data_IF_523943192755
#
_entry.id   IF_523943192755
#
_cell.length_a   1.000
_cell.length_b   1.000
_cell.length_c   1.000
_cell.angle_alpha   90.00
_cell.angle_beta   90.00
_cell.angle_gamma   90.00
#
_symmetry.space_group_name_H-M   'P 1'
#
loop_
_entity.id
_entity.type
_entity.pdbx_description
1 polymer ?
#
# COMPACT_ATOMS: atom_id res chain seq x y z
N UNK A 1 0.42 14.33 -56.57
CA UNK A 1 -0.75 14.67 -55.60
C UNK A 1 -1.73 13.64 -55.14
N UNK A 2 -1.51 13.12 -53.80
CA UNK A 2 -1.39 13.69 -52.48
C UNK A 2 -1.73 12.99 -51.35
N UNK A 3 -0.43 12.06 -50.86
CA UNK A 3 -0.56 11.50 -49.38
C UNK A 3 -1.64 11.00 -48.75
N UNK A 4 -1.84 9.25 -49.49
CA UNK A 4 -2.48 8.45 -48.29
C UNK A 4 -2.00 7.49 -47.95
N UNK A 5 -0.76 7.05 -47.23
CA UNK A 5 -0.19 6.11 -46.62
C UNK A 5 0.23 6.30 -45.04
N UNK A 6 -1.06 6.02 -44.55
CA UNK A 6 -1.19 4.96 -43.08
C UNK A 6 0.51 5.42 -42.48
N UNK A 7 1.08 5.93 -41.67
CA UNK A 7 1.49 6.41 -40.32
C UNK A 7 0.94 5.64 -39.22
N UNK A 8 0.52 4.75 -39.31
CA UNK A 8 -0.01 4.46 -37.66
C UNK A 8 0.95 4.87 -37.00
N UNK A 9 0.77 5.93 -35.67
CA UNK A 9 1.56 6.09 -34.48
C UNK A 9 0.58 5.41 -33.60
N UNK A 10 1.41 4.28 -33.66
CA UNK A 10 1.19 3.13 -32.58
C UNK A 10 1.69 4.27 -31.13
N UNK A 11 0.83 4.97 -31.10
CA UNK A 11 0.96 5.87 -29.29
C UNK A 11 0.90 4.40 -28.53
N UNK A 12 2.19 3.28 -27.97
CA UNK A 12 2.01 2.98 -27.11
C UNK A 12 1.15 3.76 -25.54
N UNK A 13 0.08 3.42 -25.11
CA UNK A 13 -0.84 4.13 -24.58
C UNK A 13 -1.01 2.65 -23.38
N UNK A 14 0.35 2.21 -22.59
CA UNK A 14 0.26 1.74 -21.45
C UNK A 14 -0.07 2.68 -20.49
N UNK A 15 -1.29 3.07 -20.58
CA UNK A 15 -1.83 3.40 -18.99
C UNK A 15 -2.16 1.96 -18.29
N UNK A 16 -1.06 1.41 -17.33
CA UNK A 16 -1.44 0.73 -16.21
C UNK A 16 -2.82 1.34 -15.05
N UNK A 17 -3.43 1.70 -15.57
CA UNK A 17 -4.13 2.56 -14.12
C UNK A 17 -4.89 1.18 -13.43
N UNK A 18 -3.70 0.89 -12.03
CA UNK A 18 -4.30 -0.27 -11.60
C UNK A 18 -3.63 0.01 -10.50
N UNK A 19 -4.42 0.74 -9.18
CA UNK A 19 -4.19 0.80 -7.66
C UNK A 19 -3.80 -0.76 -7.13
N UNK A 20 -3.18 -0.65 -6.44
CA UNK A 20 -2.46 -1.84 -6.09
C UNK A 20 -3.84 -2.57 -5.15
N UNK A 21 -3.63 -4.10 -5.34
CA UNK A 21 -4.07 -4.36 -3.69
C UNK A 21 -2.94 -4.09 -2.38
N UNK A 22 -3.91 -3.80 -1.34
CA UNK A 22 -3.43 -3.85 -0.14
C UNK A 22 -2.42 -4.72 0.43
N UNK A 23 -2.05 -5.92 -0.27
CA UNK A 23 -1.34 -7.31 0.15
C UNK A 23 -0.28 -6.98 -1.09
N UNK A 24 -0.34 -6.47 -1.74
CA UNK A 24 0.42 -6.04 -2.70
C UNK A 24 1.23 -5.11 -2.68
N UNK A 25 1.25 -4.44 -2.04
CA UNK A 25 2.27 -3.23 -1.45
C UNK A 25 3.23 -3.28 -0.78
N UNK A 26 4.26 -3.22 -0.92
CA UNK A 26 5.47 -3.99 0.04
C UNK A 26 5.62 -2.44 1.30
N UNK A 27 6.17 -3.06 2.25
CA UNK A 27 7.37 -2.06 3.22
C UNK A 27 8.16 -1.03 2.79
N UNK A 28 7.85 0.08 2.99
CA UNK A 28 8.79 1.26 2.38
C UNK A 28 9.85 0.61 3.39
N UNK A 29 11.25 1.14 3.12
CA UNK A 29 12.14 0.69 4.29
C UNK A 29 12.39 2.12 5.53
N UNK A 30 12.30 1.98 6.49
CA UNK A 30 12.15 2.90 7.70
C UNK A 30 13.11 2.65 8.88
N UNK A 31 14.15 3.11 9.35
CA UNK A 31 15.37 2.79 9.79
C UNK A 31 14.52 2.61 11.50
N UNK A 32 14.96 1.33 12.37
CA UNK A 32 14.33 1.00 13.44
C UNK A 32 15.32 1.80 14.66
N UNK A 33 16.17 2.67 14.39
CA UNK A 33 17.24 3.67 15.04
C UNK A 33 16.46 4.40 15.73
N UNK A 34 15.24 4.86 15.37
CA UNK A 34 14.12 5.97 15.59
C UNK A 34 13.76 5.27 16.90
N UNK A 35 12.80 4.37 17.00
CA UNK A 35 12.71 3.72 18.51
C UNK A 35 13.80 3.16 19.56
N UNK A 36 14.86 3.38 19.24
CA UNK A 36 15.83 2.69 19.91
C UNK A 36 16.02 3.30 21.29
N UNK A 37 15.27 4.68 21.63
CA UNK A 37 15.07 4.88 22.97
C UNK A 37 13.44 4.69 23.64
N UNK A 38 12.91 3.62 22.84
CA UNK A 38 11.19 3.38 23.59
C UNK A 38 11.64 2.04 24.17
N UNK A 39 10.46 1.97 25.57
CA UNK A 39 10.32 0.60 26.36
C UNK A 39 10.14 -0.45 25.35
N UNK A 40 9.80 -1.85 26.00
CA UNK A 40 8.90 -3.08 25.83
C UNK A 40 7.33 -2.41 25.50
N UNK A 41 7.25 -2.01 26.55
CA UNK A 41 5.49 -1.31 26.90
C UNK A 41 5.30 -0.10 25.63
N UNK A 42 6.18 0.94 25.46
CA UNK A 42 5.86 1.72 24.45
C UNK A 42 6.23 0.85 23.20
N UNK A 43 7.07 0.01 22.53
CA UNK A 43 7.20 -0.59 21.37
C UNK A 43 5.85 -1.38 20.84
N UNK A 44 5.06 -1.96 21.93
CA UNK A 44 4.02 -2.42 22.10
C UNK A 44 3.04 -1.44 22.18
N UNK A 45 2.75 -0.86 22.27
CA UNK A 45 1.55 0.55 22.41
C UNK A 45 1.58 0.94 21.11
N UNK A 46 2.79 1.24 20.29
CA UNK A 46 2.69 1.99 19.15
C UNK A 46 2.91 0.96 18.47
N UNK A 47 3.24 -0.54 18.31
CA UNK A 47 3.09 -1.32 17.40
C UNK A 47 1.41 -1.81 16.71
N UNK A 48 0.85 -1.46 18.48
CA UNK A 48 -1.11 -2.20 18.32
C UNK A 48 -1.39 -0.40 17.25
N UNK A 49 -1.09 0.57 17.54
CA UNK A 49 -1.57 1.62 16.97
C UNK A 49 -1.10 1.87 15.58
N UNK A 50 -0.11 1.37 14.92
CA UNK A 50 0.48 1.64 13.30
C UNK A 50 -0.06 0.08 13.29
N UNK A 51 -0.28 -0.78 13.47
CA UNK A 51 -1.00 -1.86 12.95
C UNK A 51 -1.99 -1.49 12.58
N UNK A 52 -3.08 -0.85 13.54
CA UNK A 52 -4.49 -0.40 13.50
C UNK A 52 -4.80 0.41 12.40
N UNK A 53 -3.71 1.45 12.22
CA UNK A 53 -3.78 2.27 10.98
C UNK A 53 -3.12 1.35 9.59
N UNK A 54 -2.60 0.62 10.06
CA UNK A 54 -2.97 -0.07 8.74
C UNK A 54 -3.54 -0.88 7.90
N UNK A 55 -4.39 -1.61 9.44
CA UNK A 55 -5.81 -2.17 8.71
C UNK A 55 -6.66 -1.22 8.29
N UNK A 56 -7.06 0.09 8.59
CA UNK A 56 -7.73 0.83 7.97
C UNK A 56 -7.07 1.18 6.65
N UNK A 57 -6.15 2.13 6.37
CA UNK A 57 -5.66 2.28 5.63
C UNK A 57 -5.87 0.96 4.11
N UNK A 58 -5.18 0.19 4.39
CA UNK A 58 -5.23 -1.13 3.67
C UNK A 58 -7.02 -1.20 3.31
N UNK A 59 -7.59 -1.27 3.99
CA UNK A 59 -8.95 -1.22 3.80
C UNK A 59 -9.48 -0.58 3.02
N UNK A 60 -9.24 1.14 3.31
CA UNK A 60 -9.66 1.82 2.18
C UNK A 60 -8.56 1.93 0.92
N UNK A 61 -7.57 1.32 0.74
CA UNK A 61 -7.03 0.77 -0.53
C UNK A 61 -7.85 -0.05 -1.39
N UNK A 62 -7.99 -1.19 -0.74
CA UNK A 62 -9.10 -2.56 -1.57
C UNK A 62 -10.37 -1.94 -2.15
N UNK A 63 -11.27 -0.90 -1.43
CA UNK A 63 -12.27 -0.51 -2.18
C UNK A 63 -11.75 0.62 -2.88
N UNK A 64 -10.89 1.19 -3.03
CA UNK A 64 -10.65 1.94 -4.11
C UNK A 64 -9.78 0.85 -5.55
N UNK A 65 -9.19 0.42 -5.41
CA UNK A 65 -8.72 -1.11 -6.66
C UNK A 65 -9.71 -1.53 -6.77
N UNK A 66 -10.85 -2.09 -5.42
CA UNK A 66 -12.70 -2.63 -6.49
C UNK A 66 -13.42 -1.48 -7.32
N UNK A 67 -13.05 -0.42 -7.11
CA UNK A 67 -13.69 0.87 -7.61
C UNK A 67 -13.17 1.06 -9.09
N UNK A 68 -11.88 0.97 -9.22
CA UNK A 68 -11.00 1.17 -10.43
C UNK A 68 -11.02 -0.10 -11.38
N UNK A 69 -11.03 -1.39 -11.22
CA UNK A 69 -11.41 -2.34 -11.52
C UNK A 69 -13.27 -2.43 -12.54
N UNK A 70 -13.79 -1.61 -11.77
CA UNK A 70 -15.16 -2.03 -12.54
C UNK A 70 -15.30 -0.34 -13.59
N UNK A 71 -14.10 0.60 -13.18
CA UNK A 71 -14.77 1.64 -13.92
C UNK A 71 -13.44 1.46 -15.26
N UNK A 72 -12.59 0.57 -15.62
CA UNK A 72 -11.66 0.16 -16.65
C UNK A 72 -12.67 -0.51 -17.57
N UNK A 73 -13.87 -1.43 -17.20
CA UNK A 73 -14.20 -2.05 -17.89
C UNK A 73 -15.46 -1.66 -19.04
N UNK A 74 -15.91 -0.71 -18.58
CA UNK A 74 -17.34 0.53 -19.15
C UNK A 74 -17.04 1.75 -18.89
N UNK A 75 -16.27 2.23 -17.86
CA UNK A 75 -16.28 3.87 -18.19
C UNK A 75 -14.70 4.02 -18.41
N UNK A 76 -14.15 3.88 -19.04
CA UNK A 76 -12.89 3.88 -20.01
C UNK A 76 -13.44 4.60 -21.65
N UNK A 77 -14.45 4.30 -22.01
CA UNK A 77 -14.83 4.47 -23.30
C UNK A 77 -15.73 5.90 -23.11
N UNK A 78 -17.03 5.74 -21.83
CA UNK A 78 -17.93 6.56 -21.93
C UNK A 78 -17.82 7.75 -20.50
N UNK A 79 -16.91 7.84 -20.24
CA UNK A 79 -16.56 8.35 -18.80
C UNK A 79 -14.93 8.93 -18.45
N UNK A 80 -14.04 8.82 -19.91
CA UNK A 80 -12.69 9.02 -19.54
C UNK A 80 -12.61 10.24 -19.02
N UNK A 81 -12.93 11.55 -19.40
CA UNK A 81 -12.39 12.95 -18.95
C UNK A 81 -12.95 12.77 -17.00
N UNK A 82 -14.12 12.36 -16.69
CA UNK A 82 -13.69 11.68 -15.71
C UNK A 82 -13.22 10.52 -14.52
N UNK A 83 -12.36 10.22 -15.39
CA UNK A 83 -11.42 9.57 -15.02
C UNK A 83 -10.03 10.13 -14.18
N UNK A 84 -9.70 11.19 -15.18
CA UNK A 84 -8.63 12.39 -14.07
C UNK A 84 -9.18 12.81 -12.70
N UNK A 85 -10.21 13.03 -12.27
CA UNK A 85 -10.52 13.25 -11.20
C UNK A 85 -11.07 11.81 -10.12
N UNK A 86 -10.82 10.99 -10.65
CA UNK A 86 -10.99 9.77 -10.31
C UNK A 86 -9.28 9.20 -9.37
N UNK A 87 -7.94 9.60 -9.99
CA UNK A 87 -6.80 8.95 -9.88
C UNK A 87 -6.47 9.65 -8.69
N UNK A 88 -6.79 10.47 -7.72
CA UNK A 88 -6.46 10.86 -6.53
C UNK A 88 -6.83 10.15 -5.22
N UNK A 89 -7.08 8.63 -5.09
CA UNK A 89 -7.41 8.17 -4.30
C UNK A 89 -6.44 7.00 -3.92
N UNK A 90 -5.57 7.49 -4.29
CA UNK A 90 -4.04 6.02 -3.99
C UNK A 90 -3.79 6.23 -2.82
N UNK A 91 -3.42 5.06 -1.65
CA UNK A 91 -3.42 5.45 -0.24
C UNK A 91 -2.10 4.21 -0.17
N UNK A 92 -1.68 3.59 -1.43
CA UNK A 92 -0.33 2.69 -1.72
C UNK A 92 0.95 3.41 -0.93
N UNK A 93 1.23 4.90 -1.07
CA UNK A 93 2.25 5.40 -0.57
C UNK A 93 1.91 5.81 1.45
N UNK A 94 1.05 5.80 1.69
CA UNK A 94 0.88 5.91 2.64
C UNK A 94 0.95 4.60 3.68
N UNK A 95 0.31 3.28 3.00
CA UNK A 95 0.41 1.95 3.38
C UNK A 95 1.80 1.60 3.37
N UNK A 96 2.49 1.97 2.24
CA UNK A 96 3.69 1.27 2.27
C UNK A 96 4.71 1.91 3.18
N UNK A 97 4.68 3.12 4.20
CA UNK A 97 5.04 3.37 4.94
C UNK A 97 4.81 3.21 6.30
N UNK A 98 3.34 3.05 6.63
CA UNK A 98 2.91 2.16 7.52
C UNK A 98 3.17 1.08 8.27
N UNK A 99 3.12 0.48 6.78
CA UNK A 99 4.13 -0.96 6.64
C UNK A 99 5.26 -1.03 7.71
N UNK A 100 6.40 -0.29 6.47
CA UNK A 100 7.72 0.00 7.16
C UNK A 100 7.68 0.31 8.27
N UNK A 101 7.01 1.17 9.02
CA UNK A 101 7.15 1.39 10.86
C UNK A 101 6.78 0.45 11.11
N UNK A 102 5.96 -0.19 11.16
CA UNK A 102 5.52 -1.44 11.91
C UNK A 102 6.74 -2.79 11.82
N UNK A 103 7.22 -2.74 10.94
CA UNK A 103 8.77 -3.67 10.55
C UNK A 103 9.36 -2.92 11.28
N UNK A 104 10.03 -2.22 11.36
CA UNK A 104 10.57 -1.02 12.24
C UNK A 104 10.59 -1.10 13.41
N UNK A 105 9.46 -0.98 13.88
CA UNK A 105 8.95 -1.31 15.33
C UNK A 105 9.18 -2.65 16.07
N UNK A 106 8.73 -3.55 14.80
CA UNK A 106 9.20 -5.15 15.49
C UNK A 106 10.22 -5.33 14.86
N UNK A 107 11.25 -4.81 14.41
CA UNK A 107 12.75 -4.83 14.11
C UNK A 107 13.66 -4.71 15.77
N UNK A 108 13.09 -3.41 16.25
CA UNK A 108 13.13 -2.76 17.55
C UNK A 108 13.01 -3.84 19.13
N UNK A 109 11.79 -4.16 18.89
CA UNK A 109 11.52 -4.86 19.85
C UNK A 109 11.92 -6.15 19.58
N UNK A 110 12.41 -7.41 18.64
CA UNK A 110 13.11 -8.61 18.63
C UNK A 110 14.69 -7.96 19.18
N UNK A 111 15.51 -6.49 18.54
CA UNK A 111 16.71 -6.25 19.56
C UNK A 111 16.90 -6.37 20.70
N UNK A 112 15.59 -5.54 21.60
CA UNK A 112 15.25 -5.51 22.53
C UNK A 112 15.08 -6.89 23.30
N UNK A 113 14.62 -8.11 22.76
CA UNK A 113 14.17 -9.46 23.20
C UNK A 113 12.90 -9.00 24.53
N UNK A 114 11.48 -7.68 23.38
CA UNK A 114 10.62 -7.79 24.38
C UNK A 114 9.70 -9.23 24.41
N UNK A 115 8.84 -9.76 25.65
CA UNK A 115 8.33 -10.75 25.69
C UNK A 115 7.14 -11.03 24.77
N UNK A 116 6.59 -9.82 24.32
CA UNK A 116 4.99 -10.30 23.19
C UNK A 116 5.57 -10.23 22.07
N UNK A 117 6.80 -10.61 21.49
CA UNK A 117 7.23 -10.88 20.62
C UNK A 117 6.73 -12.55 19.81
N UNK A 118 7.20 -13.32 21.30
CA UNK A 118 7.19 -14.32 21.50
C UNK A 118 5.43 -15.07 21.23
N UNK A 119 4.95 -14.32 21.73
CA UNK A 119 3.62 -14.28 21.28
C UNK A 119 2.93 -14.04 19.96
N UNK A 120 3.42 -13.23 19.60
CA UNK A 120 3.37 -12.64 17.57
C UNK A 120 3.51 -13.58 16.95
N UNK A 121 4.48 -14.47 17.30
CA UNK A 121 5.36 -15.37 16.59
C UNK A 121 4.32 -16.44 16.12
N UNK A 122 3.78 -16.72 17.64
CA UNK A 122 3.24 -18.51 17.81
C UNK A 122 1.87 -18.00 17.27
N UNK A 123 1.14 -16.96 16.59
CA UNK A 123 -0.08 -16.85 16.14
C UNK A 123 -0.09 -16.38 14.97
N UNK A 124 1.15 -15.79 14.30
CA UNK A 124 1.16 -16.18 12.95
C UNK A 124 1.41 -17.90 12.47
N UNK A 125 1.95 -18.95 13.70
CA UNK A 125 2.09 -19.96 13.24
C UNK A 125 0.76 -20.88 12.81
N UNK A 126 -0.17 -20.42 13.32
CA UNK A 126 -1.73 -20.63 13.70
C UNK A 126 -2.68 -20.60 12.11
N UNK A 127 -2.87 -19.42 11.47
CA UNK A 127 -3.14 -18.76 10.56
C UNK A 127 -2.57 -19.58 9.25
#
# INVERSE_FOLDING_TARGET
>A
MRKIVSLSLVLGVLFTGCAKKAEDISAAYVSPLQYQHYSCEQLQDEMARVSAKVAEVAGAQDKAHKRDVVATTVGLVVFWPALFFLASGDKAEELSRLKGEYEALQQSAIQKNCSFIASLRNKADEE
#
